data_IF_917198418940
#
_entry.id   IF_917198418940
#
_cell.length_a   1.000
_cell.length_b   1.000
_cell.length_c   1.000
_cell.angle_alpha   90.00
_cell.angle_beta   90.00
_cell.angle_gamma   90.00
#
_symmetry.space_group_name_H-M   'P 1'
#
loop_
_entity.id
_entity.type
_entity.pdbx_description
1 polymer ?
#
# COMPACT_ATOMS: atom_id res chain seq x y z
N UNK A 1 38.14 15.77 4.45
CA UNK A 1 38.31 15.78 5.90
C UNK A 1 37.15 16.21 6.47
N UNK A 2 35.55 15.35 6.95
CA UNK A 2 34.69 15.64 7.93
C UNK A 2 34.33 15.11 9.21
N UNK A 3 34.71 15.13 10.19
CA UNK A 3 34.38 14.56 11.00
C UNK A 3 33.50 14.04 11.77
N UNK A 4 33.23 12.58 12.08
CA UNK A 4 32.19 12.11 12.43
C UNK A 4 31.93 12.82 14.10
N UNK A 5 30.82 13.05 14.40
CA UNK A 5 30.70 13.18 15.79
C UNK A 5 29.68 11.88 15.95
N UNK A 6 30.32 10.83 16.69
CA UNK A 6 30.02 9.75 17.48
C UNK A 6 29.88 9.93 18.91
N UNK A 7 28.75 10.38 19.30
CA UNK A 7 28.12 10.82 20.36
C UNK A 7 27.36 9.56 21.22
N UNK A 8 28.96 9.30 21.65
CA UNK A 8 28.83 7.98 22.85
C UNK A 8 28.65 8.28 24.22
N UNK A 9 26.87 8.24 24.21
CA UNK A 9 26.79 8.10 25.88
C UNK A 9 27.35 7.45 26.67
N UNK A 10 28.19 7.68 27.19
CA UNK A 10 28.97 6.90 28.31
C UNK A 10 28.13 7.58 29.80
N UNK A 11 27.07 6.53 30.10
CA UNK A 11 26.09 6.86 31.60
C UNK A 11 27.71 6.59 32.13
N UNK A 12 28.33 7.17 32.94
CA UNK A 12 29.29 7.63 33.90
C UNK A 12 28.23 6.96 34.90
N UNK A 13 28.15 5.92 35.34
CA UNK A 13 27.29 5.68 37.13
C UNK A 13 28.62 5.94 38.12
N UNK A 14 28.62 6.84 39.02
CA UNK A 14 29.16 6.97 39.96
C UNK A 14 28.89 5.90 40.99
N UNK A 15 30.08 4.92 41.17
CA UNK A 15 29.76 3.73 42.38
C UNK A 15 30.31 4.87 43.31
N UNK A 16 29.07 5.07 44.20
CA UNK A 16 29.44 5.09 45.45
C UNK A 16 29.09 4.26 46.74
N UNK A 17 30.15 3.90 46.73
CA UNK A 17 30.34 3.28 47.97
C UNK A 17 29.98 3.46 49.25
N UNK A 18 28.41 3.90 49.76
CA UNK A 18 28.85 3.54 51.23
C UNK A 18 27.23 3.85 51.72
N UNK A 19 26.65 2.85 52.20
CA UNK A 19 25.58 2.93 53.51
C UNK A 19 24.65 1.89 53.30
N UNK A 20 24.71 0.72 54.07
CA UNK A 20 23.97 -0.36 53.37
C UNK A 20 22.21 -0.28 53.96
N UNK A 21 21.74 0.66 54.19
CA UNK A 21 20.49 1.20 54.47
C UNK A 21 19.67 1.94 52.77
N UNK A 22 19.97 2.07 52.13
CA UNK A 22 19.86 2.81 50.88
C UNK A 22 20.07 2.05 49.89
N UNK A 23 19.66 0.82 49.68
CA UNK A 23 20.07 -0.25 48.88
C UNK A 23 18.75 -0.73 48.07
N UNK A 24 17.66 -0.98 48.99
CA UNK A 24 16.49 -1.45 48.23
C UNK A 24 15.59 -0.60 47.75
N UNK A 25 15.62 0.76 47.62
CA UNK A 25 15.10 1.71 47.28
C UNK A 25 15.92 1.70 45.37
N UNK A 26 16.97 1.68 45.17
CA UNK A 26 18.08 1.99 44.17
C UNK A 26 17.42 0.83 43.71
N UNK A 27 17.52 -0.48 43.84
CA UNK A 27 17.63 -1.72 43.26
C UNK A 27 15.93 -1.92 42.55
N UNK A 28 15.03 -1.80 43.51
CA UNK A 28 13.50 -1.48 42.62
C UNK A 28 13.63 -0.62 41.37
N UNK A 29 14.11 0.51 41.69
CA UNK A 29 13.89 1.81 40.34
C UNK A 29 15.18 1.02 39.80
N UNK A 30 16.15 0.18 39.42
CA UNK A 30 16.93 -0.06 38.32
C UNK A 30 15.99 -1.69 37.63
N UNK A 31 15.57 -2.66 38.60
CA UNK A 31 14.95 -3.02 37.90
C UNK A 31 13.35 -2.66 37.54
N UNK A 32 12.19 -1.71 37.68
CA UNK A 32 11.74 -0.63 37.15
C UNK A 32 11.97 -0.36 36.02
N UNK A 33 13.25 0.51 36.02
CA UNK A 33 13.90 0.89 34.89
C UNK A 33 14.45 -0.36 33.97
N UNK A 34 14.68 -1.32 33.80
CA UNK A 34 14.86 -2.44 32.94
C UNK A 34 13.53 -3.14 32.32
N UNK A 35 13.02 -3.00 33.73
CA UNK A 35 11.63 -3.71 33.46
C UNK A 35 10.52 -2.57 31.87
N UNK A 36 11.03 -1.29 32.52
CA UNK A 36 10.40 -0.19 31.19
C UNK A 36 10.66 -1.00 30.00
N UNK A 37 12.28 -0.93 30.04
CA UNK A 37 13.08 -1.36 29.16
C UNK A 37 12.68 -1.87 27.86
N UNK A 38 12.56 -3.39 29.25
CA UNK A 38 12.20 -4.37 28.35
C UNK A 38 10.40 -4.62 28.02
N UNK A 39 9.84 -3.84 28.26
CA UNK A 39 8.49 -3.38 27.87
C UNK A 39 8.30 -2.85 26.73
N UNK A 40 9.69 -1.55 25.92
CA UNK A 40 9.57 -0.84 24.92
C UNK A 40 9.37 -1.86 23.55
N UNK A 41 8.42 -1.71 22.37
CA UNK A 41 8.52 -2.23 21.30
C UNK A 41 10.08 -2.28 20.45
N UNK A 42 10.51 -3.47 20.64
CA UNK A 42 11.64 -3.57 19.86
C UNK A 42 11.53 -2.42 18.62
N UNK A 43 12.87 -1.66 18.09
CA UNK A 43 12.95 -0.33 17.30
C UNK A 43 12.61 -0.81 15.65
N UNK A 44 11.58 0.00 15.21
CA UNK A 44 11.19 -0.80 13.99
C UNK A 44 12.57 -0.15 12.76
N UNK A 45 12.65 -1.49 12.05
CA UNK A 45 13.70 -1.83 11.05
C UNK A 45 13.27 -2.65 9.83
N UNK A 46 14.13 -2.37 8.90
CA UNK A 46 13.95 -3.24 7.77
C UNK A 46 13.96 -4.80 8.26
N UNK A 47 15.41 -4.83 8.80
CA UNK A 47 14.82 -6.11 8.82
C UNK A 47 13.81 -7.37 9.78
N UNK A 48 13.22 -6.20 10.54
CA UNK A 48 12.04 -6.93 10.93
C UNK A 48 10.82 -7.34 10.36
N UNK A 49 10.88 -7.05 8.42
CA UNK A 49 10.25 -7.20 7.58
C UNK A 49 10.92 -8.55 6.77
N UNK A 50 12.04 -8.19 6.86
CA UNK A 50 13.21 -9.56 5.60
C UNK A 50 12.52 -10.31 5.48
N UNK A 51 11.10 -10.77 4.38
CA UNK A 51 10.80 -12.41 4.46
C UNK A 51 10.30 -11.97 3.40
N UNK A 52 10.13 -13.36 2.65
CA UNK A 52 8.96 -13.21 1.43
C UNK A 52 7.32 -13.40 1.99
N UNK A 53 6.82 -12.53 0.75
CA UNK A 53 5.37 -12.49 0.15
C UNK A 53 5.00 -13.61 0.07
N UNK A 54 4.40 -14.53 0.37
CA UNK A 54 3.89 -15.74 -0.17
C UNK A 54 2.06 -15.73 -1.23
N UNK A 55 3.11 -16.48 -2.65
CA UNK A 55 1.59 -16.15 -3.55
C UNK A 55 1.04 -17.50 -3.41
N UNK A 56 -0.34 -17.59 -2.86
CA UNK A 56 -1.20 -18.87 -3.14
C UNK A 56 -2.29 -18.50 -3.56
N UNK A 57 -2.15 -19.98 -4.57
CA UNK A 57 -3.49 -20.16 -5.65
C UNK A 57 -4.05 -21.20 -5.35
N UNK A 58 -4.02 -21.82 -4.34
CA UNK A 58 -4.78 -23.42 -3.67
C UNK A 58 -5.48 -23.15 -2.58
N UNK A 59 -6.36 -21.90 -2.50
CA UNK A 59 -7.04 -21.88 -1.42
C UNK A 59 -8.51 -21.94 -1.67
N UNK A 60 -9.42 -22.66 -1.58
CA UNK A 60 -10.99 -22.45 -2.13
C UNK A 60 -11.86 -21.62 -1.06
N UNK A 61 -11.30 -21.14 0.27
CA UNK A 61 -11.87 -20.26 0.96
C UNK A 61 -11.11 -19.77 2.00
N UNK A 62 -11.31 -18.52 2.03
CA UNK A 62 -10.91 -17.95 3.67
C UNK A 62 -11.74 -16.98 4.30
N UNK A 63 -11.23 -16.39 5.03
CA UNK A 63 -12.22 -15.23 6.29
C UNK A 63 -11.44 -14.16 6.12
N UNK A 64 -12.08 -13.25 6.08
CA UNK A 64 -11.50 -11.80 5.83
C UNK A 64 -11.30 -11.36 7.68
N UNK A 65 -10.64 -10.46 8.62
CA UNK A 65 -10.51 -9.80 9.65
C UNK A 65 -12.12 -9.47 9.93
N UNK A 66 -12.77 -9.19 9.03
CA UNK A 66 -14.02 -8.55 9.17
C UNK A 66 -15.38 -10.29 9.54
N UNK A 67 -14.51 -11.53 9.69
CA UNK A 67 -15.22 -12.71 9.31
C UNK A 67 -15.85 -12.97 8.58
N UNK A 68 -15.66 -12.01 7.31
CA UNK A 68 -16.55 -11.80 5.86
C UNK A 68 -15.71 -13.80 5.25
N UNK A 69 -16.59 -14.79 4.98
CA UNK A 69 -16.48 -15.76 4.55
C UNK A 69 -16.23 -15.27 2.46
N UNK A 70 -15.30 -15.90 2.23
CA UNK A 70 -14.59 -15.32 0.76
C UNK A 70 -14.85 -17.16 0.17
N UNK A 71 -15.39 -17.21 -0.92
CA UNK A 71 -14.89 -18.38 -1.63
C UNK A 71 -14.12 -18.06 -3.17
N UNK A 72 -13.37 -18.70 -2.85
CA UNK A 72 -11.92 -18.57 -4.28
C UNK A 72 -12.35 -20.13 -5.17
N UNK A 73 -12.70 -19.33 -6.28
CA UNK A 73 -12.93 -20.20 -7.33
C UNK A 73 -11.15 -20.56 -7.70
N UNK A 74 -11.04 -21.87 -7.96
CA UNK A 74 -9.67 -22.25 -8.79
C UNK A 74 -10.03 -22.73 -10.24
N UNK A 75 -11.03 -22.41 -11.06
CA UNK A 75 -11.27 -23.01 -12.28
C UNK A 75 -10.47 -22.00 -12.78
N UNK A 76 -8.77 -22.13 -13.17
CA UNK A 76 -8.31 -21.20 -14.26
C UNK A 76 -8.35 -21.59 -15.25
N UNK A 77 -8.05 -20.70 -16.56
CA UNK A 77 -8.58 -21.43 -18.24
C UNK A 77 -6.89 -22.25 -18.63
N UNK A 78 -5.82 -21.78 -17.93
CA UNK A 78 -4.85 -22.69 -18.26
C UNK A 78 -3.41 -22.48 -16.42
N UNK A 79 -3.02 -23.67 -16.66
CA UNK A 79 -2.11 -23.63 -15.60
C UNK A 79 -0.89 -22.56 -16.10
N UNK A 80 -0.82 -22.35 -17.33
CA UNK A 80 0.74 -21.06 -17.93
C UNK A 80 0.05 -20.02 -17.59
N UNK A 81 -0.90 -19.56 -17.62
CA UNK A 81 -1.83 -18.64 -17.39
C UNK A 81 -2.13 -18.07 -15.48
N UNK A 82 -1.60 -18.93 -14.61
CA UNK A 82 -1.76 -18.80 -13.97
C UNK A 82 0.00 -18.70 -12.85
N UNK A 83 0.97 -19.61 -13.46
CA UNK A 83 1.81 -19.81 -13.66
C UNK A 83 3.07 -18.00 -14.24
N UNK A 84 1.90 -17.59 -15.25
CA UNK A 84 2.65 -16.40 -15.97
C UNK A 84 2.47 -14.95 -14.70
N UNK A 85 1.19 -15.29 -14.41
CA UNK A 85 0.48 -14.23 -13.18
C UNK A 85 1.87 -14.39 -12.08
N UNK A 86 1.68 -15.53 -11.82
CA UNK A 86 3.05 -15.67 -10.47
C UNK A 86 4.31 -15.48 -10.72
N UNK A 87 4.75 -15.09 -11.53
CA UNK A 87 5.85 -14.46 -12.12
C UNK A 87 5.62 -12.83 -12.16
N UNK A 88 4.57 -12.26 -12.62
CA UNK A 88 4.24 -10.98 -12.81
C UNK A 88 4.28 -10.69 -11.42
N UNK A 89 3.27 -11.11 -10.54
CA UNK A 89 3.69 -10.38 -9.42
C UNK A 89 4.79 -10.27 -8.58
N UNK A 90 5.61 -11.60 -8.87
CA UNK A 90 6.90 -11.58 -8.57
C UNK A 90 7.80 -10.50 -8.84
N UNK A 91 7.68 -10.14 -10.25
CA UNK A 91 8.19 -8.73 -10.84
C UNK A 91 7.79 -7.21 -10.18
N UNK A 92 6.48 -7.39 -10.24
CA UNK A 92 5.80 -5.97 -9.39
C UNK A 92 6.30 -6.09 -7.79
N UNK A 93 6.40 -7.44 -6.87
CA UNK A 93 6.93 -7.13 -5.74
C UNK A 93 8.46 -6.82 -5.38
N UNK A 94 8.88 -7.48 -6.76
CA UNK A 94 10.30 -6.78 -6.55
C UNK A 94 10.83 -5.31 -6.71
N UNK A 95 10.07 -4.70 -7.36
CA UNK A 95 10.02 -2.78 -7.54
C UNK A 95 10.26 -2.19 -5.98
N UNK A 96 9.59 -2.98 -5.11
CA UNK A 96 9.48 -1.74 -3.68
C UNK A 96 11.00 -2.46 -3.09
N UNK A 97 11.36 -2.10 -2.03
CA UNK A 97 11.93 -2.31 -1.32
C UNK A 97 12.57 -3.77 -0.18
N UNK A 98 12.98 -4.41 0.13
CA UNK A 98 12.55 -5.69 0.53
C UNK A 98 12.29 -5.42 1.58
N UNK A 99 11.00 -6.36 1.47
CA UNK A 99 10.09 -6.19 3.12
C UNK A 99 8.95 -4.83 2.99
N UNK A 100 9.12 -4.35 1.94
CA UNK A 100 8.16 -3.37 2.06
C UNK A 100 6.40 -3.51 2.21
N UNK A 101 6.51 -4.97 1.42
CA UNK A 101 4.75 -5.22 1.36
C UNK A 101 4.29 -6.01 2.81
N UNK A 102 5.72 -6.55 3.26
CA UNK A 102 5.34 -7.15 4.52
C UNK A 102 5.07 -6.06 6.35
N UNK A 103 5.50 -4.88 5.74
CA UNK A 103 5.13 -3.98 6.52
C UNK A 103 4.24 -3.44 6.59
N UNK A 104 3.10 -3.42 4.82
CA UNK A 104 2.45 -3.37 4.78
C UNK A 104 1.29 -4.08 5.39
N UNK A 105 1.72 -5.04 5.64
CA UNK A 105 0.61 -6.12 6.25
C UNK A 105 0.22 -7.45 5.20
N UNK A 106 1.15 -7.50 4.32
CA UNK A 106 0.44 -8.38 3.16
C UNK A 106 2.18 -9.54 3.50
N UNK A 107 1.86 -10.65 4.08
CA UNK A 107 1.96 -11.60 4.05
C UNK A 107 1.86 -12.69 3.10
N UNK A 108 0.85 -12.90 2.71
CA UNK A 108 -0.19 -13.66 1.41
C UNK A 108 -0.39 -12.54 0.54
N UNK A 109 -0.27 -12.82 -1.10
CA UNK A 109 -1.15 -12.84 -1.93
C UNK A 109 -2.15 -13.75 -2.49
N UNK A 110 -3.45 -13.90 -2.44
CA UNK A 110 -4.02 -14.90 -2.33
C UNK A 110 -4.77 -14.87 -3.94
N UNK A 111 -4.43 -16.08 -4.97
CA UNK A 111 -5.06 -16.09 -6.59
C UNK A 111 -6.32 -16.63 -6.10
N UNK A 112 -7.51 -15.83 -7.08
CA UNK A 112 -8.53 -16.72 -7.33
C UNK A 112 -9.30 -16.82 -8.65
N UNK A 113 -9.48 -17.72 -9.26
CA UNK A 113 -10.53 -17.33 -10.50
C UNK A 113 -11.58 -16.39 -10.37
N UNK A 114 -11.99 -16.68 -9.48
CA UNK A 114 -13.34 -15.90 -9.23
C UNK A 114 -13.14 -15.44 -7.59
N UNK A 115 -13.62 -14.77 -7.08
CA UNK A 115 -13.90 -14.46 -5.64
C UNK A 115 -15.43 -14.08 -5.38
N UNK A 116 -15.85 -14.44 -4.55
CA UNK A 116 -17.41 -14.87 -4.30
C UNK A 116 -17.67 -14.10 -2.63
N UNK A 117 -18.19 -13.47 -2.05
CA UNK A 117 -18.50 -13.10 -0.92
C UNK A 117 -19.52 -13.82 -0.61
N UNK A 118 -19.93 -14.17 0.72
CA UNK A 118 -20.93 -15.12 1.55
C UNK A 118 -22.17 -14.64 0.94
N UNK A 119 -22.40 -13.28 1.19
CA UNK A 119 -23.65 -12.45 0.49
C UNK A 119 -23.97 -12.45 -1.23
N UNK A 120 -23.16 -13.53 -1.89
CA UNK A 120 -23.34 -13.77 -2.96
C UNK A 120 -22.62 -12.78 -4.14
N UNK A 121 -21.97 -11.29 -3.47
CA UNK A 121 -21.33 -10.55 -4.11
C UNK A 121 -19.67 -10.95 -5.19
N UNK A 122 -19.42 -10.76 -6.42
CA UNK A 122 -18.33 -10.71 -6.95
C UNK A 122 -16.85 -9.55 -6.39
N UNK A 123 -16.30 -10.11 -6.39
CA UNK A 123 -15.04 -9.25 -5.89
C UNK A 123 -13.81 -9.26 -6.57
N UNK A 124 -13.29 -8.37 -7.10
CA UNK A 124 -11.89 -8.08 -8.16
C UNK A 124 -10.87 -8.43 -7.37
N UNK A 125 -10.75 -7.60 -6.22
CA UNK A 125 -9.58 -7.22 -5.39
C UNK A 125 -9.83 -6.67 -3.59
N UNK A 126 -9.01 -7.11 -2.83
CA UNK A 126 -9.39 -6.63 -1.92
C UNK A 126 -8.07 -7.00 -0.72
N UNK A 127 -7.73 -5.92 0.21
CA UNK A 127 -6.67 -6.25 0.99
C UNK A 127 -7.06 -6.19 2.34
N UNK A 128 -6.71 -6.88 2.94
CA UNK A 128 -6.44 -7.11 4.82
C UNK A 128 -5.79 -7.38 5.23
N UNK A 129 -5.49 -7.55 6.79
CA UNK A 129 -4.93 -6.89 7.64
C UNK A 129 -3.63 -8.12 7.35
N UNK A 130 -3.74 -8.87 6.91
CA UNK A 130 -2.13 -10.06 6.85
C UNK A 130 -2.35 -10.65 5.26
N UNK A 131 -3.15 -9.98 4.24
CA UNK A 131 -3.02 -10.76 2.62
C UNK A 131 -3.55 -9.49 1.93
N UNK A 132 -3.31 -9.87 0.26
CA UNK A 132 -4.23 -9.10 -0.62
C UNK A 132 -4.72 -10.55 -1.58
N UNK A 133 -6.15 -10.12 -1.95
CA UNK A 133 -6.42 -11.21 -2.16
C UNK A 133 -7.13 -10.27 -3.65
N UNK A 134 -6.95 -11.09 -5.06
CA UNK A 134 -6.68 -10.60 -6.23
C UNK A 134 -7.66 -11.81 -7.00
N UNK A 135 -8.90 -11.58 -7.43
CA UNK A 135 -9.79 -12.25 -8.91
C UNK A 135 -9.00 -12.26 -10.00
N UNK A 136 -8.42 -13.71 -10.48
CA UNK A 136 -7.86 -13.76 -12.00
C UNK A 136 -9.11 -14.39 -12.80
N UNK A 137 -10.17 -13.10 -12.88
CA UNK A 137 -10.87 -13.48 -14.01
C UNK A 137 -10.73 -14.06 -15.29
N UNK A 138 -10.83 -15.25 -15.95
CA UNK A 138 -10.89 -15.83 -17.15
C UNK A 138 -11.92 -14.48 -18.26
N UNK A 139 -12.08 -13.61 -17.96
CA UNK A 139 -12.79 -13.09 -18.57
C UNK A 139 -12.74 -11.52 -19.23
N UNK A 140 -11.06 -11.45 -17.75
CA UNK A 140 -10.78 -10.23 -18.06
C UNK A 140 -9.32 -10.25 -18.87
N UNK A 141 -8.89 -12.15 -19.26
CA UNK A 141 -8.08 -12.35 -20.28
C UNK A 141 -8.60 -12.27 -21.90
N UNK A 142 -10.09 -12.24 -21.77
CA UNK A 142 -10.77 -11.95 -23.01
C UNK A 142 -11.23 -10.55 -23.10
N UNK A 143 -11.40 -9.97 -22.10
CA UNK A 143 -11.94 -7.99 -22.38
C UNK A 143 -11.35 -7.61 -23.28
N UNK A 144 -11.69 -6.91 -24.08
CA UNK A 144 -10.43 -6.17 -25.38
C UNK A 144 -10.79 -4.23 -24.29
N UNK A 145 -9.70 -4.47 -23.31
CA UNK A 145 -9.39 -3.45 -22.59
C UNK A 145 -9.72 -2.06 -22.68
N UNK A 146 -10.89 -0.94 -22.24
CA UNK A 146 -10.79 0.47 -22.38
C UNK A 146 -9.57 0.48 -22.63
N UNK A 147 -9.08 1.34 -23.53
CA UNK A 147 -7.87 1.73 -24.62
C UNK A 147 -7.64 2.88 -23.41
N UNK A 148 -8.09 3.38 -22.42
CA UNK A 148 -7.76 4.16 -21.13
C UNK A 148 -6.95 3.74 -20.29
N UNK A 149 -6.72 2.75 -19.40
CA UNK A 149 -5.70 2.42 -19.06
C UNK A 149 -4.20 1.89 -19.80
N UNK A 150 -4.58 0.97 -20.93
CA UNK A 150 -3.31 0.29 -21.76
C UNK A 150 -2.75 1.62 -22.79
N UNK A 151 -3.41 2.84 -22.86
CA UNK A 151 -2.87 3.65 -23.53
C UNK A 151 -3.19 3.23 -25.57
N UNK A 152 -4.22 2.69 -25.17
CA UNK A 152 -4.70 2.02 -26.92
C UNK A 152 -3.80 0.81 -27.65
N UNK A 153 -2.40 0.49 -26.97
CA UNK A 153 -1.53 -0.57 -28.00
C UNK A 153 -2.35 -1.76 -28.03
N UNK A 154 -2.27 -2.26 -29.50
CA UNK A 154 -3.25 -3.82 -29.28
C UNK A 154 -2.38 -5.22 -28.89
N UNK A 155 -1.29 -4.55 -28.05
CA UNK A 155 -0.52 -6.15 -27.88
C UNK A 155 -0.45 -6.53 -26.11
N UNK A 156 -1.27 -5.56 -25.02
CA UNK A 156 -1.00 -5.93 -24.09
C UNK A 156 -2.28 -6.89 -23.30
N UNK A 157 -1.45 -7.76 -22.86
CA UNK A 157 -3.15 -8.66 -21.58
C UNK A 157 -3.44 -7.65 -21.29
N UNK A 158 -4.76 -8.50 -20.96
CA UNK A 158 -5.73 -7.32 -19.80
C UNK A 158 -4.94 -7.56 -18.23
N UNK A 159 -4.24 -8.63 -17.78
CA UNK A 159 -3.57 -8.38 -16.72
C UNK A 159 -2.40 -7.67 -16.79
N UNK A 160 -2.09 -6.95 -17.45
CA UNK A 160 -0.98 -6.15 -17.43
C UNK A 160 -1.45 -5.03 -17.04
N UNK A 161 -3.16 -4.44 -17.78
CA UNK A 161 -3.71 -3.19 -17.97
C UNK A 161 -4.68 -3.05 -16.40
N UNK A 162 -5.26 -3.89 -15.91
CA UNK A 162 -5.96 -4.13 -14.89
C UNK A 162 -4.96 -4.75 -13.50
N UNK A 163 -5.01 -5.93 -13.84
CA UNK A 163 -4.31 -6.47 -12.26
C UNK A 163 -3.05 -5.79 -11.57
N UNK A 164 -2.26 -5.00 -12.44
CA UNK A 164 -1.07 -4.59 -11.67
C UNK A 164 -1.70 -3.72 -11.16
N UNK A 165 -2.14 -2.44 -11.77
CA UNK A 165 -2.82 -1.24 -10.83
C UNK A 165 -3.47 -1.77 -10.03
N UNK A 166 -4.91 -2.79 -10.06
CA UNK A 166 -5.71 -2.95 -8.91
C UNK A 166 -4.28 -3.71 -7.76
N UNK A 167 -3.48 -4.23 -7.87
CA UNK A 167 -2.42 -4.38 -6.62
C UNK A 167 -1.57 -3.61 -6.22
N UNK A 168 -1.68 -2.57 -6.65
CA UNK A 168 -0.81 -1.24 -6.18
C UNK A 168 -1.87 -0.73 -5.21
N UNK A 169 -2.58 -0.40 -6.01
CA UNK A 169 -4.12 -0.25 -5.47
C UNK A 169 -4.56 -0.45 -3.93
N UNK A 170 -4.82 -1.85 -4.21
CA UNK A 170 -4.59 -2.61 -2.82
C UNK A 170 -4.09 -2.77 -1.72
N UNK A 171 -2.25 -2.39 -2.03
CA UNK A 171 -0.89 -2.26 -1.71
C UNK A 171 -1.43 -0.80 -0.92
N UNK A 172 -1.69 -0.06 -1.37
CA UNK A 172 -2.05 1.31 -0.94
C UNK A 172 -2.51 1.57 0.12
N UNK A 173 -4.01 0.48 0.20
CA UNK A 173 -5.20 0.74 1.57
C UNK A 173 -4.34 -0.16 2.55
N UNK A 174 -3.10 -1.45 2.39
CA UNK A 174 -2.45 -1.91 3.37
C UNK A 174 -1.54 -0.92 3.72
N UNK A 175 -0.96 -0.25 3.06
CA UNK A 175 -0.04 0.87 3.66
C UNK A 175 -0.76 1.85 4.15
N UNK A 176 -1.58 2.77 4.00
CA UNK A 176 -2.89 3.44 4.79
C UNK A 176 -3.32 3.16 5.82
N UNK A 177 -3.25 1.72 6.20
CA UNK A 177 -3.73 0.89 7.32
C UNK A 177 -2.48 1.19 7.86
N UNK A 178 -1.30 0.89 7.90
CA UNK A 178 -0.67 1.00 8.62
C UNK A 178 0.16 2.28 9.13
N UNK A 179 -0.40 3.32 8.20
CA UNK A 179 0.61 4.72 8.33
C UNK A 179 -0.58 5.69 9.21
N UNK A 180 -2.34 5.26 9.07
CA UNK A 180 -2.54 6.61 9.49
C UNK A 180 -3.66 6.20 10.44
N UNK A 181 -3.03 5.09 11.25
CA UNK A 181 -3.88 4.31 12.33
C UNK A 181 -5.46 4.24 12.26
N UNK A 182 -5.48 3.39 11.97
CA UNK A 182 -6.51 2.25 11.05
C UNK A 182 -8.13 2.54 12.34
N UNK A 183 -7.91 2.81 13.30
CA UNK A 183 -8.85 3.21 14.11
C UNK A 183 -9.82 4.77 14.39
N UNK A 184 -8.54 5.57 14.48
CA UNK A 184 -8.65 7.07 14.15
C UNK A 184 -9.03 7.48 13.30
N UNK A 185 -9.00 7.10 12.16
CA UNK A 185 -8.62 8.04 10.21
C UNK A 185 -9.20 7.13 9.63
N UNK A 186 -10.20 5.98 9.95
CA UNK A 186 -10.90 4.70 8.69
C UNK A 186 -12.24 5.73 8.37
N UNK A 187 -12.90 7.19 9.17
CA UNK A 187 -13.52 7.33 8.63
C UNK A 187 -13.81 9.03 7.88
N UNK A 188 -12.44 9.42 8.03
CA UNK A 188 -11.97 10.29 7.63
C UNK A 188 -10.81 10.41 7.42
N UNK A 189 -10.32 11.24 6.45
CA UNK A 189 -8.98 11.96 6.22
C UNK A 189 -8.53 13.66 5.68
N UNK A 190 -8.63 14.14 6.81
CA UNK A 190 -8.74 15.76 6.53
C UNK A 190 -7.61 16.28 6.13
N UNK A 191 -6.42 15.71 6.10
CA UNK A 191 -4.84 16.29 5.52
C UNK A 191 -5.52 15.64 3.59
N UNK A 192 -5.89 14.86 3.56
CA UNK A 192 -6.70 14.63 2.15
C UNK A 192 -7.34 14.85 1.43
N UNK A 193 -8.60 15.36 2.44
CA UNK A 193 -9.94 15.84 2.28
C UNK A 193 -9.74 17.06 1.83
N UNK A 194 -8.36 17.79 2.58
CA UNK A 194 -8.30 19.48 2.10
C UNK A 194 -7.70 19.79 0.57
N UNK A 195 -7.21 18.89 0.11
CA UNK A 195 -6.38 18.57 -1.06
C UNK A 195 -8.06 18.40 -2.27
N UNK A 196 -8.69 18.69 -1.61
CA UNK A 196 -10.12 18.19 -2.96
C UNK A 196 -10.42 19.53 -3.42
N UNK A 197 -11.18 19.71 -4.56
CA UNK A 197 -11.72 20.54 -5.17
C UNK A 197 -12.64 21.66 -4.52
N UNK A 198 -12.61 23.04 -4.43
CA UNK A 198 -13.85 23.55 -3.43
C UNK A 198 -15.04 23.16 -3.85
N UNK A 199 -16.33 22.30 -2.96
CA UNK A 199 -17.29 22.17 -2.87
C UNK A 199 -17.37 20.30 -3.57
N UNK A 200 -16.13 19.67 -3.84
CA UNK A 200 -16.28 18.43 -3.96
C UNK A 200 -16.38 17.54 -2.22
N UNK A 201 -17.68 16.44 -2.75
CA UNK A 201 -18.01 15.25 -1.88
C UNK A 201 -17.60 14.56 -2.54
N UNK A 202 -17.71 13.20 -1.51
CA UNK A 202 -17.13 12.04 -2.50
C UNK A 202 -18.71 11.24 -1.95
N UNK A 203 -18.82 10.51 -3.14
CA UNK A 203 -20.22 10.28 -3.35
C UNK A 203 -20.97 8.82 -2.78
N UNK A 204 -20.23 8.27 -1.84
CA UNK A 204 -20.55 6.85 -1.43
C UNK A 204 -20.30 5.76 -2.17
N UNK A 205 -19.99 4.84 -1.54
CA UNK A 205 -20.10 3.63 -2.44
C UNK A 205 -21.31 3.01 -3.15
N UNK A 206 -22.48 3.44 -3.04
CA UNK A 206 -23.69 3.06 -3.92
C UNK A 206 -23.92 3.83 -4.53
N UNK A 207 -23.30 4.93 -4.99
CA UNK A 207 -23.44 5.47 -6.56
C UNK A 207 -22.20 5.88 -7.31
N UNK A 208 -21.19 4.95 -6.93
CA UNK A 208 -20.40 4.71 -8.14
C UNK A 208 -20.76 4.07 -9.43
N UNK A 209 -21.50 3.36 -9.41
CA UNK A 209 -22.33 2.64 -10.47
C UNK A 209 -23.29 3.96 -11.60
N UNK A 210 -23.18 5.05 -11.10
CA UNK A 210 -23.55 5.91 -12.26
C UNK A 210 -22.66 6.91 -12.83
N UNK A 211 -21.57 7.14 -12.45
CA UNK A 211 -20.25 8.05 -12.98
C UNK A 211 -19.69 6.62 -13.92
N UNK A 212 -19.70 6.92 -15.35
CA UNK A 212 -19.19 6.58 -16.13
C UNK A 212 -17.43 6.47 -15.90
N UNK A 213 -16.99 5.32 -16.46
CA UNK A 213 -15.87 4.99 -15.63
C UNK A 213 -14.68 5.52 -16.57
N UNK A 214 -14.16 6.47 -16.00
CA UNK A 214 -13.55 8.16 -17.29
C UNK A 214 -12.46 8.58 -16.20
N UNK A 215 -11.23 8.27 -17.02
CA UNK A 215 -10.18 8.98 -16.09
C UNK A 215 -10.14 10.66 -16.21
N UNK A 216 -9.43 11.07 -15.02
CA UNK A 216 -9.44 12.31 -14.99
C UNK A 216 -11.32 13.27 -14.53
N UNK A 217 -12.55 12.32 -14.51
CA UNK A 217 -13.81 12.98 -14.33
C UNK A 217 -13.80 14.52 -13.81
N UNK A 218 -13.06 14.77 -13.12
CA UNK A 218 -13.07 16.12 -12.19
C UNK A 218 -12.13 16.19 -11.34
N UNK A 219 -11.51 17.51 -11.03
CA UNK A 219 -10.37 17.85 -10.46
C UNK A 219 -10.23 17.16 -9.34
N UNK A 220 -8.93 17.16 -8.74
CA UNK A 220 -8.51 16.21 -8.17
C UNK A 220 -8.66 15.11 -8.15
N UNK A 221 -9.57 14.35 -9.24
CA UNK A 221 -9.92 13.08 -9.15
C UNK A 221 -9.83 11.84 -10.76
N UNK A 222 -8.57 11.09 -9.99
CA UNK A 222 -8.14 10.22 -11.07
C UNK A 222 -8.70 9.44 -11.97
N UNK A 223 -9.14 8.57 -11.39
CA UNK A 223 -10.63 7.92 -11.95
C UNK A 223 -11.87 7.65 -11.11
N UNK A 224 -12.98 7.91 -11.74
CA UNK A 224 -14.56 8.01 -11.26
C UNK A 224 -14.63 7.52 -9.79
N UNK A 225 -13.84 5.74 -9.84
CA UNK A 225 -14.03 5.14 -8.90
C UNK A 225 -13.52 5.82 -7.33
N UNK A 226 -12.69 6.53 -7.26
CA UNK A 226 -11.81 7.27 -6.42
C UNK A 226 -12.62 8.33 -5.71
N UNK A 227 -13.69 9.20 -6.59
CA UNK A 227 -14.79 9.68 -6.04
C UNK A 227 -15.82 9.29 -5.32
N UNK A 228 -16.01 7.99 -4.91
CA UNK A 228 -16.37 7.07 -4.37
C UNK A 228 -16.17 7.46 -2.90
N UNK A 229 -15.15 7.23 -2.16
CA UNK A 229 -14.08 7.37 -1.44
C UNK A 229 -12.85 7.84 -1.05
N UNK A 230 -12.84 8.76 0.15
CA UNK A 230 -11.02 9.30 0.30
C UNK A 230 -10.04 8.12 0.27
N UNK A 231 -10.60 7.17 0.36
CA UNK A 231 -9.68 5.71 0.70
C UNK A 231 -9.51 5.15 -0.47
N UNK A 232 -10.43 5.26 -1.60
CA UNK A 232 -10.32 4.77 -2.75
C UNK A 232 -9.32 5.83 -3.77
N UNK A 233 -9.82 6.91 -4.04
CA UNK A 233 -9.07 8.21 -3.83
C UNK A 233 -7.76 7.83 -4.34
N UNK A 234 -6.98 7.57 -2.52
CA UNK A 234 -6.18 7.66 -2.37
C UNK A 234 -5.26 6.05 -2.77
N UNK A 235 -5.99 5.07 -2.99
CA UNK A 235 -5.49 4.11 -3.54
C UNK A 235 -5.22 3.81 -5.02
N UNK A 236 -5.96 4.85 -6.06
CA UNK A 236 -6.00 5.47 -6.91
C UNK A 236 -4.65 6.07 -7.46
N UNK A 237 -4.57 7.00 -6.36
CA UNK A 237 -3.17 7.33 -6.76
C UNK A 237 -1.87 7.08 -6.55
N UNK A 238 -2.04 5.40 -5.68
CA UNK A 238 -0.90 4.71 -5.44
C UNK A 238 -0.83 3.90 -6.40
N UNK A 239 -1.92 2.94 -7.38
CA UNK A 239 -2.14 2.81 -8.38
C UNK A 239 -1.66 3.66 -9.37
N UNK A 240 -1.66 4.75 -10.07
CA UNK A 240 -1.04 6.01 -11.01
C UNK A 240 0.36 5.99 -10.57
N UNK A 241 0.92 5.76 -9.61
CA UNK A 241 2.56 6.57 -9.30
C UNK A 241 3.35 5.09 -9.61
N UNK A 242 2.77 3.73 -9.20
CA UNK A 242 3.08 2.74 -9.14
C UNK A 242 3.32 2.14 -10.94
N UNK A 243 1.91 2.44 -10.92
CA UNK A 243 1.17 2.02 -12.42
C UNK A 243 2.63 2.13 -13.52
N UNK A 244 2.13 1.59 -14.59
CA UNK A 244 2.78 1.15 -15.95
C UNK A 244 3.15 2.81 -16.50
N UNK A 245 4.00 2.50 -17.05
CA UNK A 245 4.83 4.14 -17.67
C UNK A 245 3.53 4.80 -18.69
N UNK A 246 2.22 3.85 -19.23
CA UNK A 246 1.23 5.05 -19.40
C UNK A 246 0.06 5.36 -18.68
N UNK A 247 -0.09 4.17 -17.72
CA UNK A 247 -0.33 5.04 -16.14
C UNK A 247 -0.18 6.46 -15.63
N UNK A 248 0.87 5.98 -15.65
CA UNK A 248 2.24 7.23 -15.10
C UNK A 248 2.13 8.52 -15.95
N UNK A 249 1.95 8.47 -17.17
CA UNK A 249 2.22 9.32 -17.86
C UNK A 249 0.71 10.59 -17.92
N UNK A 250 -0.33 9.76 -17.73
CA UNK A 250 -1.76 10.14 -17.64
C UNK A 250 -1.83 10.81 -16.11
N UNK A 251 -1.23 10.25 -14.66
CA UNK A 251 -0.59 11.05 -13.47
C UNK A 251 -0.09 12.30 -14.17
N UNK A 252 1.04 12.13 -14.85
CA UNK A 252 1.73 13.55 -14.85
C UNK A 252 1.09 14.60 -15.52
N UNK A 253 -0.18 13.82 -17.00
CA UNK A 253 -0.64 14.94 -17.39
C UNK A 253 -1.56 15.80 -16.49
N UNK A 254 -2.43 14.47 -16.04
CA UNK A 254 -3.17 15.32 -15.02
C UNK A 254 -2.51 16.62 -13.76
N UNK A 255 -1.32 16.00 -13.45
CA UNK A 255 -0.41 17.32 -12.43
C UNK A 255 -0.79 18.23 -13.02
N UNK A 256 0.24 18.18 -14.30
CA UNK A 256 0.51 19.54 -14.94
C UNK A 256 -0.70 20.54 -14.97
N UNK A 257 -2.10 20.12 -15.22
CA UNK A 257 -3.10 21.09 -15.39
C UNK A 257 -4.03 21.06 -14.27
N UNK A 258 -3.76 19.99 -13.15
CA UNK A 258 -4.58 19.54 -12.09
C UNK A 258 -4.07 20.28 -10.81
N UNK A 259 -3.86 21.35 -10.24
CA UNK A 259 -3.28 21.13 -9.00
C UNK A 259 -3.55 20.79 -7.70
N UNK A 260 -4.80 20.30 -7.52
CA UNK A 260 -5.65 19.71 -6.65
C UNK A 260 -4.72 17.66 -7.09
N UNK A 261 -4.33 17.45 -8.38
CA UNK A 261 -3.93 16.40 -8.36
C UNK A 261 -2.53 16.36 -8.07
N UNK A 262 -2.12 17.17 -8.46
CA UNK A 262 -0.26 16.95 -7.60
C UNK A 262 -0.06 17.62 -6.45
N UNK A 263 -1.42 18.13 -5.73
CA UNK A 263 -0.92 18.39 -4.05
C UNK A 263 -1.12 16.89 -3.54
N UNK A 264 -1.88 16.01 -4.16
CA UNK A 264 -2.49 14.72 -3.82
C UNK A 264 -0.97 13.83 -4.14
N UNK A 265 -0.63 13.73 -5.41
CA UNK A 265 0.51 13.14 -5.64
C UNK A 265 2.01 13.61 -4.65
N UNK A 266 1.85 14.80 -4.44
CA UNK A 266 2.98 15.04 -3.36
C UNK A 266 2.79 14.45 -1.87
N UNK A 267 1.58 14.57 -1.42
CA UNK A 267 1.16 13.61 -0.40
C UNK A 267 1.08 12.22 -0.37
N UNK A 268 0.82 11.85 -1.02
CA UNK A 268 1.20 10.17 -1.43
C UNK A 268 2.86 10.04 -1.58
N UNK A 269 3.23 10.37 -1.68
CA UNK A 269 4.80 10.49 -1.87
C UNK A 269 5.23 10.95 -0.81
N UNK A 270 4.85 11.74 -0.36
CA UNK A 270 5.80 11.81 1.33
C UNK A 270 4.85 10.66 2.29
N UNK A 271 3.90 10.27 2.53
CA UNK A 271 3.26 9.45 2.92
C UNK A 271 4.39 7.87 2.83
N UNK A 272 4.54 7.76 1.75
CA UNK A 272 5.38 6.12 1.11
C UNK A 272 6.74 6.45 1.86
N UNK A 273 7.11 7.81 1.42
CA UNK A 273 8.68 7.55 2.25
C UNK A 273 8.51 7.78 3.97
N UNK A 274 7.46 8.14 4.13
CA UNK A 274 7.64 8.17 5.81
C UNK A 274 7.68 7.03 5.99
N UNK A 275 6.45 5.79 5.31
CA UNK A 275 5.88 4.53 5.88
C UNK A 275 7.45 3.85 5.55
N UNK A 276 8.17 3.67 4.44
CA UNK A 276 9.12 3.44 4.83
C UNK A 276 10.56 4.19 4.69
N UNK A 277 11.30 4.00 5.89
CA UNK A 277 11.95 5.31 6.34
C UNK A 277 13.60 4.56 6.67
N UNK A 278 13.99 3.61 6.12
CA UNK A 278 14.62 2.63 6.17
C UNK A 278 15.62 2.94 4.81
N UNK A 279 17.49 2.68 5.18
CA UNK A 279 18.14 2.86 4.14
C UNK A 279 18.03 1.51 3.90
N UNK A 280 18.56 1.45 1.86
CA UNK A 280 19.02 0.52 0.59
C UNK A 280 17.71 0.32 -0.14
N UNK A 281 16.84 1.33 0.36
CA UNK A 281 16.00 1.47 -1.24
C UNK A 281 16.54 2.47 -2.00
N UNK A 282 17.48 3.07 -2.03
CA UNK A 282 17.88 3.91 -3.13
C UNK A 282 17.78 2.80 -4.48
N UNK A 283 17.87 1.82 -4.63
CA UNK A 283 18.13 1.26 -6.14
C UNK A 283 16.72 0.81 -6.47
N UNK A 284 15.62 0.60 -5.93
CA UNK A 284 14.61 0.05 -5.87
C UNK A 284 13.84 1.29 -6.96
N UNK A 285 12.80 0.30 -7.65
CA UNK A 285 12.63 1.11 -8.66
C UNK A 285 10.95 2.21 -8.18
N UNK A 286 10.94 1.63 -6.97
CA UNK A 286 9.72 2.52 -5.62
C UNK A 286 10.67 3.63 -5.71
N UNK A 287 11.67 3.78 -4.75
CA UNK A 287 12.24 4.75 -4.62
C UNK A 287 12.28 6.28 -6.06
N UNK A 288 13.04 5.23 -6.94
CA UNK A 288 13.05 6.62 -8.31
C UNK A 288 12.09 6.83 -8.86
N UNK A 289 10.92 6.24 -8.66
CA UNK A 289 9.57 6.67 -8.71
C UNK A 289 8.69 7.71 -8.16
N UNK A 290 9.32 7.52 -6.60
CA UNK A 290 8.47 8.57 -5.85
C UNK A 290 9.49 9.94 -6.02
N UNK A 291 10.86 9.90 -6.54
CA UNK A 291 11.69 10.69 -6.75
C UNK A 291 11.31 11.57 -8.35
N UNK A 292 10.79 10.54 -9.23
CA UNK A 292 10.22 10.88 -10.35
C UNK A 292 8.74 11.25 -10.04
N UNK A 293 8.17 11.38 -9.11
CA UNK A 293 6.65 12.06 -9.07
C UNK A 293 6.36 12.85 -8.13
N UNK A 294 7.59 13.36 -7.35
CA UNK A 294 8.24 14.46 -6.45
C UNK A 294 8.43 15.64 -7.37
N UNK A 295 9.03 15.62 -8.62
CA UNK A 295 9.65 15.99 -9.71
C UNK A 295 8.55 16.74 -11.11
N UNK A 296 8.00 15.54 -11.42
CA UNK A 296 6.71 15.65 -12.22
C UNK A 296 5.58 16.35 -12.06
N UNK A 297 5.49 16.52 -10.54
CA UNK A 297 3.81 16.74 -10.07
C UNK A 297 4.23 18.23 -9.11
N UNK A 298 5.22 18.95 -9.60
CA UNK A 298 5.72 20.29 -8.35
C UNK A 298 4.55 21.12 -8.80
#
# INVERSE_FOLDING_TARGET
>A
MKLHFILCFLILIPLVFCNEQKNEKNSDLLLSLVALQALQPPPDRAENYDRDVQIITNLSSFKTSAQVEIACDLNYSSQQDIDYYVELLKKEIARYPRGYWIKAGVEKIVLCSTMTTSYGRTVLAFSDDKFLAISVTNSMLDMRVSTITCGGTPNFRVVECYDIPTMHHELTHSVDRKLLDHHRNYYSDPEWETLNAPGFQYYGFNNTLQIPDVWHPMPGIMLAYGASHFGEDRAEFGAFVMGWPTSYNLLVQACRTDPFVAAKVRLTVSRWKQFWPFPGAENTEWNMRMAQAEQDCR
#
